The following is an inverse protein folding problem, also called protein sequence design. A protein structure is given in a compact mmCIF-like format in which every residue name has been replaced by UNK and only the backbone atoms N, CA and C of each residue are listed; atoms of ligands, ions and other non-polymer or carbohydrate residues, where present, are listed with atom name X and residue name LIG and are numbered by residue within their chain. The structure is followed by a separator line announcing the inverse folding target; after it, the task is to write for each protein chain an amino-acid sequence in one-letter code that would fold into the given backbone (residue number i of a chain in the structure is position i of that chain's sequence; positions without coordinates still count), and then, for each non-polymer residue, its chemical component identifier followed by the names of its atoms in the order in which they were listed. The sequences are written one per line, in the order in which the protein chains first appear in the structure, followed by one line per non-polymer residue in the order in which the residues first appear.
data_IF_442863918230
#
_entry.id   IF_442863918230
#
_cell.length_a   1.000
_cell.length_b   1.000
_cell.length_c   1.000
_cell.angle_alpha   90.00
_cell.angle_beta   90.00
_cell.angle_gamma   90.00
#
_symmetry.space_group_name_H-M   'P 1'
#
loop_
_entity.id
_entity.type
_entity.pdbx_description
1 polymer ?
#
# COMPACT_ATOMS: atom_id res chain seq x y z
N UNK A 1 8.34 4.04 27.30
CA UNK A 1 8.13 2.72 26.42
C UNK A 1 9.03 3.02 25.16
N UNK A 2 10.24 3.36 24.90
CA UNK A 2 10.93 3.67 23.62
C UNK A 2 10.61 2.79 22.57
N UNK A 3 9.71 3.76 21.88
CA UNK A 3 9.37 2.75 20.18
C UNK A 3 10.18 2.31 19.64
N UNK A 4 10.78 1.10 19.34
CA UNK A 4 12.35 0.24 18.46
C UNK A 4 11.92 0.90 17.69
N UNK A 5 12.60 1.19 16.84
CA UNK A 5 12.61 1.76 15.13
C UNK A 5 12.43 1.00 14.12
N UNK A 6 11.29 1.25 13.32
CA UNK A 6 11.19 0.14 12.64
C UNK A 6 12.18 -0.10 11.75
N UNK A 7 12.27 -1.54 11.93
CA UNK A 7 13.73 -2.63 11.21
C UNK A 7 12.72 -1.89 10.05
N UNK A 8 13.76 -1.67 8.81
CA UNK A 8 13.83 -1.72 7.40
C UNK A 8 12.60 -3.06 7.70
N UNK A 9 11.32 -3.32 6.57
CA UNK A 9 10.68 -4.32 6.27
C UNK A 9 11.57 -5.16 5.56
N UNK A 10 11.74 -6.71 5.87
CA UNK A 10 12.50 -7.82 5.24
C UNK A 10 12.03 -7.31 3.80
N UNK A 11 13.03 -7.11 2.68
CA UNK A 11 12.71 -6.89 1.76
C UNK A 11 12.42 -7.96 0.79
N UNK A 12 13.11 -8.74 0.87
CA UNK A 12 13.19 -10.21 0.43
C UNK A 12 12.18 -10.81 0.88
N UNK A 13 12.08 -10.86 1.91
CA UNK A 13 10.76 -12.01 2.32
C UNK A 13 9.12 -11.38 1.90
N UNK A 14 9.40 -9.73 1.58
CA UNK A 14 7.79 -8.98 1.71
C UNK A 14 7.31 -8.74 0.01
N UNK A 15 8.49 -8.28 -0.60
CA UNK A 15 8.87 -7.79 -2.15
C UNK A 15 9.34 -8.73 -3.35
N UNK A 16 9.55 -9.87 -2.81
CA UNK A 16 10.23 -10.82 -3.55
C UNK A 16 11.55 -10.88 -4.60
N UNK A 17 11.75 -9.78 -4.04
CA UNK A 17 13.12 -9.09 -4.61
C UNK A 17 14.41 -8.61 -3.70
N UNK A 18 15.76 -8.92 -3.91
CA UNK A 18 17.18 -8.72 -3.13
C UNK A 18 17.07 -6.96 -3.05
N UNK A 19 17.70 -6.34 -2.32
CA UNK A 19 17.91 -5.16 -2.17
C UNK A 19 18.58 -4.39 -3.26
N UNK A 20 19.58 -4.99 -4.44
CA UNK A 20 20.12 -4.42 -5.03
C UNK A 20 19.25 -4.28 -6.13
N UNK A 21 18.52 -5.19 -6.72
CA UNK A 21 17.16 -5.40 -7.71
C UNK A 21 16.28 -4.00 -7.18
N UNK A 22 15.69 -4.11 -6.04
CA UNK A 22 14.78 -2.78 -5.54
C UNK A 22 15.91 -1.62 -6.11
N UNK A 23 16.97 -1.69 -5.34
CA UNK A 23 17.64 0.15 -5.00
C UNK A 23 17.66 0.48 -7.21
N UNK A 24 18.07 -0.98 -8.48
CA UNK A 24 17.78 -0.81 -9.48
C UNK A 24 16.47 -0.31 -10.21
N UNK A 25 15.76 -1.31 -9.69
CA UNK A 25 14.34 -0.64 -10.15
C UNK A 25 13.54 0.41 -9.78
N UNK A 26 14.03 1.08 -8.28
CA UNK A 26 13.87 2.27 -8.35
C UNK A 26 14.71 3.65 -8.85
N UNK A 27 15.68 3.38 -9.23
CA UNK A 27 16.77 4.51 -10.08
C UNK A 27 16.06 4.42 -11.37
N UNK A 28 15.10 3.02 -12.04
CA UNK A 28 15.02 3.04 -13.52
C UNK A 28 13.71 3.50 -13.46
N UNK A 29 12.86 4.08 -12.57
CA UNK A 29 11.34 4.70 -12.46
C UNK A 29 11.65 5.83 -12.56
N UNK A 30 10.83 6.70 -13.25
CA UNK A 30 10.88 8.26 -13.20
C UNK A 30 9.97 8.75 -12.35
N UNK A 31 8.81 7.89 -11.89
CA UNK A 31 7.88 8.33 -10.88
C UNK A 31 8.65 8.21 -9.67
N UNK A 32 9.05 7.30 -9.64
CA UNK A 32 9.92 7.91 -7.98
C UNK A 32 10.98 8.55 -7.92
N UNK A 33 11.78 8.72 -8.96
CA UNK A 33 12.95 9.71 -9.17
C UNK A 33 12.41 10.87 -9.02
N UNK A 34 11.12 11.55 -9.99
CA UNK A 34 10.42 12.70 -9.88
C UNK A 34 10.00 12.92 -7.96
N UNK A 35 9.44 11.82 -6.63
CA UNK A 35 9.45 11.91 -5.44
C UNK A 35 10.64 12.68 -4.85
N UNK A 36 11.78 11.91 -5.52
CA UNK A 36 12.90 12.34 -4.41
C UNK A 36 12.93 13.69 -4.99
N UNK A 37 13.15 14.24 -6.14
CA UNK A 37 13.69 15.59 -6.53
C UNK A 37 12.71 16.81 -6.03
N UNK A 38 11.36 16.01 -6.13
CA UNK A 38 10.62 17.39 -5.43
C UNK A 38 10.80 17.78 -4.46
N UNK A 39 11.07 17.16 -3.32
CA UNK A 39 11.97 17.43 -2.14
C UNK A 39 10.75 17.78 -1.26
N UNK A 40 9.12 17.70 -1.76
CA UNK A 40 8.17 17.92 -1.85
C UNK A 40 7.61 17.41 -0.20
N UNK A 41 7.87 17.47 1.40
CA UNK A 41 7.49 17.80 2.16
C UNK A 41 6.13 18.34 2.63
N UNK A 42 5.29 17.55 2.12
CA UNK A 42 3.66 18.23 2.59
C UNK A 42 3.11 18.02 3.66
N UNK A 43 3.01 19.19 4.09
CA UNK A 43 2.16 19.35 5.44
C UNK A 43 0.88 20.17 5.10
N UNK A 44 -0.57 18.94 5.81
CA UNK A 44 -1.84 19.70 5.49
C UNK A 44 -2.46 18.47 6.56
N UNK A 45 -3.45 19.37 7.43
CA UNK A 45 -3.86 18.94 8.53
C UNK A 45 -3.35 17.84 9.56
N UNK A 46 -2.59 17.90 9.98
CA UNK A 46 -1.38 17.45 11.05
C UNK A 46 -0.93 16.06 10.27
N UNK A 47 -0.97 15.98 8.55
CA UNK A 47 -0.06 14.83 7.85
C UNK A 47 0.97 15.52 7.70
N UNK A 48 1.81 14.98 7.83
CA UNK A 48 3.37 15.04 7.13
C UNK A 48 3.78 13.87 6.28
N UNK A 49 3.95 14.32 5.21
CA UNK A 49 4.53 13.34 4.22
C UNK A 49 5.42 13.81 3.64
N UNK A 50 7.31 13.29 3.22
CA UNK A 50 8.21 13.45 3.17
C UNK A 50 8.90 12.46 2.73
N UNK A 51 9.34 12.53 1.25
CA UNK A 51 10.21 11.38 1.04
C UNK A 51 12.09 11.38 0.88
N UNK A 52 12.89 10.32 1.43
CA UNK A 52 14.25 10.56 1.37
C UNK A 52 14.90 9.09 1.01
N UNK A 53 16.48 9.38 0.30
CA UNK A 53 16.79 7.84 0.24
C UNK A 53 17.92 7.94 1.24
N UNK A 54 17.54 6.26 1.73
CA UNK A 54 18.45 5.75 2.68
C UNK A 54 18.97 4.32 1.95
N UNK A 55 20.88 4.43 2.47
CA UNK A 55 20.99 3.51 1.82
C UNK A 55 20.98 2.89 0.27
N UNK A 56 20.40 3.76 -0.55
CA UNK A 56 20.18 3.95 -2.12
C UNK A 56 18.62 3.15 -2.29
N UNK A 57 17.85 3.10 -1.24
CA UNK A 57 16.57 2.70 -1.15
C UNK A 57 15.36 3.98 -1.18
N UNK A 58 14.59 4.42 -2.12
CA UNK A 58 13.83 5.65 -1.55
C UNK A 58 12.62 4.83 -0.76
N UNK A 59 12.41 5.89 0.39
CA UNK A 59 11.44 5.64 1.16
C UNK A 59 10.15 7.05 1.33
N UNK A 60 9.01 6.83 1.70
CA UNK A 60 8.47 7.46 2.31
C UNK A 60 8.00 7.57 3.97
N UNK A 61 8.37 8.95 4.44
CA UNK A 61 7.73 8.98 6.14
C UNK A 61 6.66 9.71 6.07
N UNK A 62 5.56 9.18 6.46
CA UNK A 62 4.26 9.54 7.30
C UNK A 62 3.57 9.74 8.05
N UNK A 63 3.68 10.85 8.44
CA UNK A 63 3.02 11.57 9.86
C UNK A 63 1.70 11.79 10.30
N UNK A 64 0.88 11.06 10.90
CA UNK A 64 -0.31 11.62 11.16
C UNK A 64 -0.27 12.10 12.96
N UNK A 65 -0.07 12.95 12.84
CA UNK A 65 -0.43 13.79 14.56
C UNK A 65 -1.63 13.25 14.69
N UNK A 66 -2.59 13.63 14.46
CA UNK A 66 -4.11 13.25 14.94
C UNK A 66 -4.16 11.74 15.60
N UNK A 67 -3.44 10.97 14.58
CA UNK A 67 -3.69 9.69 14.95
C UNK A 67 -2.55 9.04 15.99
N UNK A 68 -1.49 9.72 15.81
CA UNK A 68 -0.21 9.25 16.68
C UNK A 68 0.61 8.16 15.35
N UNK A 69 1.02 8.50 14.12
CA UNK A 69 1.27 7.96 13.37
C UNK A 69 2.13 8.25 13.09
N UNK A 70 3.61 7.28 12.93
CA UNK A 70 4.98 7.54 12.54
C UNK A 70 5.36 6.50 11.45
N UNK A 71 5.11 6.16 10.50
CA UNK A 71 5.99 5.06 9.34
C UNK A 71 6.62 5.40 8.63
N UNK A 72 7.64 4.70 8.30
CA UNK A 72 8.75 4.56 7.28
C UNK A 72 8.64 3.51 5.78
N UNK A 73 7.85 3.84 4.67
CA UNK A 73 7.36 3.17 3.92
C UNK A 73 8.33 2.67 2.59
N UNK A 74 9.03 1.99 2.25
CA UNK A 74 9.57 1.44 0.97
C UNK A 74 8.38 1.93 -0.30
N UNK A 75 9.17 2.78 -0.99
CA UNK A 75 8.73 3.25 -2.32
C UNK A 75 8.70 2.08 -3.45
N UNK A 76 7.72 1.62 -3.79
CA UNK A 76 7.38 0.31 -4.68
C UNK A 76 7.53 0.75 -5.90
N UNK A 77 8.37 0.27 -6.97
CA UNK A 77 8.23 0.47 -8.62
C UNK A 77 7.02 -0.50 -9.02
N UNK A 78 7.06 -0.10 -10.20
CA UNK A 78 5.58 -0.70 -10.70
C UNK A 78 5.80 -2.08 -10.85
N UNK A 79 6.26 -2.85 -10.94
CA UNK A 79 6.69 -4.09 -11.39
C UNK A 79 6.32 -5.13 -10.17
N UNK A 80 6.39 -4.58 -8.73
CA UNK A 80 6.72 -5.20 -7.46
C UNK A 80 5.08 -4.82 -6.81
N UNK A 81 4.25 -4.28 -7.07
CA UNK A 81 3.27 -4.16 -6.51
C UNK A 81 2.28 -5.21 -6.55
N UNK A 82 1.86 -5.87 -7.98
CA UNK A 82 1.10 -6.61 -8.12
C UNK A 82 1.54 -7.83 -7.21
N UNK A 83 2.79 -8.40 -6.96
CA UNK A 83 3.18 -9.37 -5.91
C UNK A 83 3.24 -8.87 -4.46
N UNK A 84 3.70 -7.57 -4.10
CA UNK A 84 2.75 -7.53 -3.19
C UNK A 84 1.76 -7.19 -2.73
N UNK A 85 0.71 -6.99 -3.07
CA UNK A 85 -0.80 -7.07 -2.83
C UNK A 85 -1.37 -8.61 -2.77
N UNK A 86 -0.93 -9.26 -3.64
CA UNK A 86 -0.63 -10.79 -3.34
C UNK A 86 -0.72 -11.11 -1.87
N UNK A 87 0.17 -10.93 -1.72
CA UNK A 87 0.92 -11.02 -0.31
C UNK A 87 0.18 -10.93 0.57
N UNK A 88 -0.48 -9.49 0.84
CA UNK A 88 -0.65 -8.72 1.49
C UNK A 88 -2.16 -9.06 1.21
N UNK A 89 -2.75 -9.38 0.46
CA UNK A 89 -4.23 -10.31 0.41
C UNK A 89 -4.32 -11.30 0.84
N UNK A 90 -3.65 -12.49 0.37
CA UNK A 90 -3.79 -13.85 0.36
C UNK A 90 -3.78 -14.26 2.36
N UNK A 91 -3.32 -13.15 3.15
CA UNK A 91 -3.35 -13.43 3.99
C UNK A 91 -4.70 -13.01 4.73
N UNK A 92 -5.71 -12.74 3.86
CA UNK A 92 -6.91 -11.75 4.69
C UNK A 92 -8.15 -12.81 3.41
N UNK A 93 -9.56 -13.08 4.23
CA UNK A 93 -10.55 -13.22 3.97
C UNK A 93 -11.36 -12.27 4.17
N UNK A 94 -11.93 -12.17 2.81
CA UNK A 94 -13.38 -11.18 3.25
C UNK A 94 -13.78 -9.76 2.32
N UNK A 95 -14.99 -9.47 1.86
CA UNK A 95 -14.80 -8.11 0.45
C UNK A 95 -14.18 -6.83 0.91
N UNK A 96 -15.27 -6.61 1.71
CA UNK A 96 -14.92 -5.15 2.16
C UNK A 96 -13.43 -5.02 2.78
N UNK A 97 -13.77 -5.87 4.13
CA UNK A 97 -12.62 -6.13 5.30
C UNK A 97 -11.24 -6.35 4.23
N UNK A 98 -11.27 -7.49 3.26
CA UNK A 98 -9.97 -7.42 2.48
C UNK A 98 -9.38 -6.36 1.78
N UNK A 99 -10.06 -5.21 1.25
CA UNK A 99 -9.40 -4.26 0.60
C UNK A 99 -9.44 -3.05 1.98
N UNK A 100 -10.20 -3.12 2.87
CA UNK A 100 -9.37 -2.07 3.78
C UNK A 100 -7.85 -2.74 4.42
N UNK A 101 -7.94 -3.70 5.21
CA UNK A 101 -6.70 -4.63 6.02
C UNK A 101 -5.83 -5.09 4.72
N UNK A 102 -6.19 -5.21 3.37
CA UNK A 102 -5.17 -5.11 2.42
C UNK A 102 -4.11 -4.02 2.41
N UNK A 103 -4.98 -3.22 2.49
CA UNK A 103 -4.27 -1.62 2.30
C UNK A 103 -3.50 -1.13 3.78
N UNK A 104 -4.29 -1.20 4.58
CA UNK A 104 -3.33 -1.44 5.91
C UNK A 104 -1.88 -2.16 6.16
N UNK A 105 -1.72 -3.53 5.20
CA UNK A 105 -0.92 -4.42 5.09
C UNK A 105 0.01 -3.77 4.42
N UNK A 106 -0.13 -3.52 3.28
CA UNK A 106 0.73 -3.15 2.01
C UNK A 106 0.89 -1.13 2.80
N UNK A 107 0.11 -0.40 3.56
CA UNK A 107 0.89 0.84 4.00
C UNK A 107 1.53 0.71 5.35
N UNK A 108 1.57 -0.12 6.22
CA UNK A 108 2.25 -0.53 7.15
C UNK A 108 4.26 -0.33 6.67
N UNK A 109 4.62 -1.27 5.26
CA UNK A 109 5.28 -1.18 5.07
C UNK A 109 5.92 -0.34 3.51
N UNK A 110 5.11 -0.59 2.93
CA UNK A 110 5.06 -0.02 1.44
C UNK A 110 4.31 1.14 1.06
N UNK A 111 4.62 1.96 -0.03
CA UNK A 111 4.04 2.79 -1.11
C UNK A 111 3.98 2.77 -2.24
N UNK A 112 3.61 3.88 -3.07
CA UNK A 112 3.44 4.68 -4.16
C UNK A 112 2.22 5.08 -4.31
N UNK A 113 2.23 6.22 -5.50
CA UNK A 113 1.61 7.04 -5.59
C UNK A 113 0.12 6.39 -6.88
N UNK A 114 -1.04 6.02 -5.88
CA UNK A 114 -2.24 5.34 -6.36
C UNK A 114 -2.33 4.47 -5.28
N UNK A 115 -1.82 3.96 -4.75
CA UNK A 115 -1.80 2.60 -3.66
C UNK A 115 -3.02 2.44 -3.40
N UNK A 116 -3.96 3.21 -2.93
CA UNK A 116 -5.61 3.15 -2.79
C UNK A 116 -6.67 2.48 -3.76
N UNK A 117 -5.75 3.16 -4.99
CA UNK A 117 -7.41 2.75 -6.37
C UNK A 117 -6.10 1.40 -6.93
N UNK A 118 -5.08 1.00 -6.85
CA UNK A 118 -4.07 -0.07 -7.07
C UNK A 118 -4.70 -1.39 -5.92
N UNK A 119 -5.00 -1.14 -5.07
CA UNK A 119 -5.38 -2.28 -3.78
C UNK A 119 -6.86 -2.36 -4.10
N UNK A 120 -7.46 -1.06 -4.37
CA UNK A 120 -9.60 -1.17 -4.26
C UNK A 120 -9.73 -2.67 -5.45
N UNK A 121 -8.53 -1.87 -7.40
CA UNK A 121 -9.08 -2.80 -8.63
C UNK A 121 -8.33 -4.32 -8.12
N UNK A 122 -7.22 -4.24 -7.18
CA UNK A 122 -6.93 -5.74 -7.15
C UNK A 122 -7.70 -6.71 -6.36
N UNK A 123 -8.38 -6.07 -5.15
CA UNK A 123 -9.27 -6.68 -4.15
C UNK A 123 -10.63 -6.70 -5.30
N UNK A 124 -10.97 -5.85 -5.72
CA UNK A 124 -12.23 -6.40 -7.21
C UNK A 124 -12.04 -7.21 -7.77
N UNK A 125 -10.97 -7.50 -8.50
CA UNK A 125 -10.82 -8.58 -9.29
C UNK A 125 -10.77 -9.82 -8.69
N UNK A 126 -10.79 -10.39 -7.25
CA UNK A 126 -10.60 -11.38 -6.45
C UNK A 126 -11.68 -12.26 -6.56
N UNK A 127 -12.29 -12.88 -7.29
CA UNK A 127 -13.11 -14.16 -7.52
C UNK A 127 -13.61 -14.85 -5.92
N UNK A 128 -13.15 -14.61 -5.34
CA UNK A 128 -13.07 -15.11 -3.71
C UNK A 128 -14.08 -13.33 -3.33
N UNK A 129 -13.02 -12.82 -2.92
CA UNK A 129 -13.79 -11.67 -2.92
C UNK A 129 -15.21 -11.23 -3.46
N UNK A 130 -15.17 -11.58 -5.19
CA UNK A 130 -16.58 -11.25 -5.16
C UNK A 130 -17.43 -12.00 -5.18
N UNK A 131 -17.36 -13.50 -4.51
CA UNK A 131 -18.44 -14.01 -4.20
C UNK A 131 -18.95 -13.85 -2.29
N UNK A 132 -17.96 -13.51 -1.98
CA UNK A 132 -18.43 -12.57 -0.86
C UNK A 132 -18.99 -11.33 -0.31
N UNK A 133 -19.14 -10.52 -1.36
CA UNK A 133 -19.71 -8.85 -1.68
C UNK A 133 -21.56 -9.73 -1.48
N UNK A 134 -22.29 -9.67 -0.61
CA UNK A 134 -23.55 -9.83 -0.28
C UNK A 134 -24.16 -8.71 -0.98
N UNK A 135 -24.85 -9.10 -2.64
CA UNK A 135 -25.20 -8.01 -3.10
C UNK A 135 -26.80 -7.79 -2.25
N UNK A 136 -26.84 -6.44 -2.05
CA UNK A 136 -28.31 -6.50 -1.90
C UNK A 136 -29.59 -6.77 -2.27
N UNK A 137 -30.20 -7.44 -1.72
CA UNK A 137 -31.14 -8.72 -2.14
C UNK A 137 -32.29 -7.19 -2.23
N UNK A 138 -32.63 -7.60 -3.59
CA UNK A 138 -33.44 -6.88 -4.25
C UNK A 138 -34.82 -7.43 -3.95
N UNK A 139 -35.35 -6.43 -3.62
CA UNK A 139 -36.89 -6.45 -3.18
C UNK A 139 -37.54 -7.10 -4.27
N UNK A 140 -38.06 -8.56 -4.34
CA UNK A 140 -38.72 -9.14 -5.60
C UNK A 140 -40.14 -8.99 -5.67
N UNK A 141 -40.33 -7.80 -6.62
CA UNK A 141 -41.72 -6.64 -7.00
C UNK A 141 -42.32 -7.61 -7.23
N UNK A 142 -43.74 -7.82 -6.47
CA UNK A 142 -44.79 -8.61 -6.71
C UNK A 142 -45.40 -8.44 -7.78
N UNK A 143 -45.69 -9.90 -8.53
CA UNK A 143 -46.58 -9.86 -9.68
C UNK A 143 -48.39 -10.06 -9.18
N UNK A 144 -48.99 -8.69 -9.15
CA UNK A 144 -50.43 -8.95 -9.28
C UNK A 144 -50.52 -9.47 -9.82
N UNK A 145 -52.05 -10.76 -10.03
CA UNK A 145 -52.72 -11.18 -10.71
C UNK A 145 -53.75 -10.78 -11.81
#
# INVERSE_FOLDING_TARGET
MVTKPLRVPDIERHAGVGREQLIKLQQEDPRILALVDAGRTSRRGGKVVSFEKARGIVYRRYEDLGRNVDVKQVVLPRSLREYVMSVAHDSITGAHLGIMRTKDKVLSNFYWPGVDGDVTRYCRSCDVCQRTVKKGTVPREGVPD
#
